data_IF_349210219774
#
_entry.id   IF_349210219774
#
_cell.length_a   1.000
_cell.length_b   1.000
_cell.length_c   1.000
_cell.angle_alpha   90.00
_cell.angle_beta   90.00
_cell.angle_gamma   90.00
#
_symmetry.space_group_name_H-M   'P 1'
#
loop_
_entity.id
_entity.type
_entity.pdbx_description
1 polymer ?
#
# COMPACT_ATOMS: atom_id res chain seq x y z
N UNK A 1 35.17 15.25 45.55
CA UNK A 1 35.08 13.98 45.01
C UNK A 1 33.62 13.40 44.03
N UNK A 2 32.58 13.84 44.64
CA UNK A 2 31.31 13.85 44.86
C UNK A 2 30.80 14.38 43.15
N UNK A 3 31.05 15.44 42.61
CA UNK A 3 30.64 16.19 41.31
C UNK A 3 31.22 15.56 40.30
N UNK A 4 32.69 14.59 39.97
CA UNK A 4 33.00 14.70 39.09
C UNK A 4 32.00 12.92 38.65
N UNK A 5 31.21 11.96 39.57
CA UNK A 5 30.77 11.14 39.23
C UNK A 5 29.51 11.71 38.59
N UNK A 6 28.84 12.87 38.48
CA UNK A 6 27.58 13.07 38.50
C UNK A 6 27.58 13.10 36.53
N UNK A 7 28.80 13.30 36.41
CA UNK A 7 29.07 14.21 34.93
C UNK A 7 29.39 12.56 33.64
N UNK A 8 30.05 11.90 34.54
CA UNK A 8 30.50 10.52 33.96
C UNK A 8 28.94 9.46 33.53
N UNK A 9 28.23 9.99 34.63
CA UNK A 9 26.58 9.45 34.39
C UNK A 9 25.54 10.08 33.04
N UNK A 10 26.00 11.37 33.11
CA UNK A 10 25.41 11.85 31.90
C UNK A 10 25.77 11.74 30.97
N UNK A 11 27.25 11.50 30.71
CA UNK A 11 27.75 10.89 29.33
C UNK A 11 27.74 9.51 28.90
N UNK A 12 27.07 8.40 30.26
CA UNK A 12 26.47 7.38 30.04
C UNK A 12 25.34 6.76 29.45
N UNK A 13 24.14 8.18 29.92
CA UNK A 13 22.64 8.30 29.14
C UNK A 13 23.09 8.05 27.26
N UNK A 14 23.36 6.60 27.19
CA UNK A 14 23.77 6.48 25.57
C UNK A 14 22.65 7.51 25.00
N UNK A 15 23.15 7.88 23.67
CA UNK A 15 22.68 8.03 22.60
C UNK A 15 21.27 7.12 22.55
N UNK A 16 20.28 8.68 23.09
CA UNK A 16 18.94 7.83 22.25
C UNK A 16 18.77 7.36 21.34
N UNK A 17 18.97 6.69 20.82
CA UNK A 17 18.80 6.34 19.27
C UNK A 17 17.27 6.49 18.97
N UNK A 18 16.94 8.03 18.13
CA UNK A 18 15.90 8.46 18.05
C UNK A 18 14.91 7.24 17.73
N UNK A 19 13.95 6.93 18.04
CA UNK A 19 12.81 5.52 17.32
C UNK A 19 12.49 6.02 15.91
N UNK A 20 12.92 5.51 14.43
CA UNK A 20 13.16 6.36 13.75
C UNK A 20 11.66 6.96 12.71
N UNK A 21 11.17 7.52 12.13
CA UNK A 21 9.79 7.39 11.93
C UNK A 21 9.19 6.35 11.41
N UNK A 22 8.11 6.13 11.66
CA UNK A 22 7.03 4.98 11.12
C UNK A 22 6.97 5.32 9.39
N UNK A 23 7.38 3.96 8.66
CA UNK A 23 7.18 4.24 7.06
C UNK A 23 6.44 2.81 6.45
N UNK A 24 5.57 3.35 5.72
CA UNK A 24 4.77 2.21 5.31
C UNK A 24 5.02 1.86 3.85
N UNK A 25 4.91 0.66 3.50
CA UNK A 25 4.94 0.62 1.92
C UNK A 25 3.62 -0.29 1.64
N UNK A 26 2.96 0.26 0.45
CA UNK A 26 2.19 -1.18 -0.10
C UNK A 26 2.26 -1.45 -1.68
N UNK A 27 2.34 -2.49 -2.41
CA UNK A 27 2.56 -2.72 -3.92
C UNK A 27 1.54 -3.67 -4.04
N UNK A 28 1.06 -3.32 -5.26
CA UNK A 28 -0.33 -3.95 -6.05
C UNK A 28 0.16 -5.17 -6.95
N UNK A 29 -0.51 -6.34 -7.35
CA UNK A 29 -0.16 -6.70 -8.51
C UNK A 29 -1.70 -7.58 -9.12
N UNK A 30 -2.15 -6.66 -9.96
CA UNK A 30 -3.23 -7.81 -10.85
C UNK A 30 -2.60 -8.83 -11.04
N UNK A 31 -3.92 -10.13 -10.52
CA UNK A 31 -3.37 -11.54 -10.88
C UNK A 31 -4.60 -12.02 -11.34
N UNK A 32 -5.86 -11.34 -10.90
CA UNK A 32 -7.02 -12.61 -11.59
C UNK A 32 -8.45 -11.17 -12.23
N UNK A 33 -9.29 -11.80 -12.85
CA UNK A 33 -10.54 -10.94 -12.83
C UNK A 33 -12.16 -12.08 -12.67
N UNK A 34 -13.22 -11.34 -12.41
CA UNK A 34 -14.11 -12.06 -12.63
C UNK A 34 -15.14 -11.07 -13.89
N UNK A 35 -16.64 -11.18 -14.07
CA UNK A 35 -17.05 -10.16 -14.77
C UNK A 35 -17.46 -8.96 -13.98
N UNK A 36 -17.42 -9.02 -12.77
CA UNK A 36 -17.43 -7.86 -11.51
C UNK A 36 -15.99 -7.56 -11.16
N UNK A 37 -15.48 -8.16 -10.61
CA UNK A 37 -14.14 -7.69 -9.55
C UNK A 37 -12.77 -8.03 -10.49
N UNK A 38 -12.10 -7.58 -9.77
CA UNK A 38 -10.75 -8.04 -10.25
C UNK A 38 -9.76 -8.00 -8.78
N UNK A 39 -8.76 -9.10 -8.89
CA UNK A 39 -8.20 -9.17 -7.84
C UNK A 39 -6.90 -9.05 -7.83
N UNK A 40 -6.21 -8.32 -6.82
CA UNK A 40 -4.85 -8.04 -6.52
C UNK A 40 -4.01 -8.72 -5.62
N UNK A 41 -3.19 -8.99 -5.87
CA UNK A 41 -1.94 -9.52 -4.75
C UNK A 41 -1.53 -7.82 -3.92
N UNK A 42 -1.72 -8.09 -2.69
CA UNK A 42 -0.85 -6.53 -2.00
C UNK A 42 -0.03 -6.76 -1.73
N UNK A 43 1.31 -6.21 -1.28
CA UNK A 43 2.58 -6.64 -0.77
C UNK A 43 2.33 -5.60 0.59
N UNK A 44 2.19 -5.45 1.82
CA UNK A 44 2.50 -4.70 2.79
C UNK A 44 4.01 -4.48 3.73
N UNK A 45 4.60 -3.84 3.72
CA UNK A 45 5.67 -3.72 4.50
C UNK A 45 5.71 -2.34 5.42
N UNK A 46 5.87 -2.50 6.74
CA UNK A 46 5.65 -1.63 7.58
C UNK A 46 6.56 -1.45 8.76
N UNK A 47 7.48 -0.47 9.28
CA UNK A 47 8.59 -0.87 10.18
C UNK A 47 8.49 -0.57 11.84
N UNK A 48 6.97 -0.36 11.84
CA UNK A 48 6.52 -0.45 13.34
C UNK A 48 7.20 0.88 13.77
N UNK A 49 7.69 1.83 13.60
CA UNK A 49 8.23 3.05 13.71
C UNK A 49 9.55 2.55 14.47
N UNK A 50 10.50 1.24 14.17
CA UNK A 50 11.00 0.58 14.79
C UNK A 50 12.56 0.77 13.83
N UNK A 51 13.55 0.69 14.13
CA UNK A 51 14.90 0.00 13.61
C UNK A 51 14.87 -1.76 14.04
N UNK A 52 14.63 -1.93 14.38
CA UNK A 52 14.31 -3.70 14.90
C UNK A 52 13.15 -4.45 14.52
N UNK A 53 11.85 -4.11 14.44
CA UNK A 53 11.02 -4.58 14.13
C UNK A 53 10.71 -3.99 12.98
N UNK A 54 9.56 -5.12 12.18
CA UNK A 54 8.67 -4.82 11.25
C UNK A 54 7.71 -5.88 10.87
N UNK A 55 6.46 -5.68 9.78
CA UNK A 55 5.90 -6.41 9.10
C UNK A 55 6.22 -6.49 7.55
N UNK A 56 5.64 -7.94 7.21
CA UNK A 56 5.70 -8.14 5.82
C UNK A 56 4.59 -8.93 5.44
N UNK A 57 3.46 -8.56 5.29
CA UNK A 57 2.28 -9.29 5.31
C UNK A 57 1.45 -8.89 3.78
N UNK A 58 1.27 -10.62 3.07
CA UNK A 58 0.77 -10.17 1.70
C UNK A 58 -0.85 -10.52 1.85
N UNK A 59 -1.67 -9.97 1.10
CA UNK A 59 -3.28 -9.94 1.10
C UNK A 59 -3.47 -10.34 -0.37
N UNK A 60 -4.59 -11.27 -0.31
CA UNK A 60 -5.15 -10.84 -1.63
C UNK A 60 -6.32 -9.83 -1.57
N UNK A 61 -6.47 -8.98 -2.42
CA UNK A 61 -7.80 -8.21 -2.51
C UNK A 61 -8.46 -7.93 -3.58
N UNK A 62 -9.77 -8.13 -3.15
CA UNK A 62 -10.91 -8.17 -4.33
C UNK A 62 -11.53 -6.33 -4.48
N UNK A 63 -11.23 -6.07 -5.59
CA UNK A 63 -12.10 -4.72 -5.93
C UNK A 63 -13.06 -4.53 -6.99
N UNK A 64 -13.82 -4.09 -6.40
CA UNK A 64 -15.31 -3.75 -7.95
C UNK A 64 -15.39 -3.36 -8.78
N UNK A 65 -15.32 -3.50 -10.11
CA UNK A 65 -14.90 -3.18 -11.23
C UNK A 65 -15.73 -2.12 -11.76
N UNK A 66 -17.10 -2.30 -10.87
CA UNK A 66 -18.13 -0.93 -11.09
C UNK A 66 -17.78 0.11 -10.13
N UNK A 67 -17.43 0.12 -9.13
CA UNK A 67 -17.40 1.21 -8.07
C UNK A 67 -15.68 1.73 -7.95
N UNK A 68 -14.27 0.34 -7.82
CA UNK A 68 -13.63 0.90 -7.92
C UNK A 68 -13.37 0.65 -6.40
N UNK A 69 -14.32 -0.20 -5.58
CA UNK A 69 -14.10 -0.02 -4.22
C UNK A 69 -13.28 -1.47 -3.68
N UNK A 70 -12.61 -1.72 -2.93
CA UNK A 70 -12.50 -2.65 -2.20
C UNK A 70 -13.49 -3.46 -1.08
N UNK A 71 -13.82 -4.72 -1.52
CA UNK A 71 -15.07 -5.41 -0.87
C UNK A 71 -14.45 -6.31 0.01
N UNK A 72 -13.52 -6.78 -0.21
CA UNK A 72 -12.65 -8.37 0.52
C UNK A 72 -11.28 -8.38 0.36
N UNK A 73 -10.98 -9.24 1.53
CA UNK A 73 -9.70 -9.41 1.88
C UNK A 73 -9.18 -10.22 2.01
N UNK A 74 -8.14 -11.44 1.74
CA UNK A 74 -7.71 -12.59 2.36
C UNK A 74 -6.39 -12.78 2.34
N UNK A 75 -5.94 -12.27 4.32
CA UNK A 75 -4.29 -12.74 3.97
C UNK A 75 -3.61 -14.17 3.98
N UNK A 76 -2.45 -13.59 2.99
CA UNK A 76 -2.23 -14.92 2.29
C UNK A 76 -0.71 -15.34 3.43
N UNK A 77 0.06 -14.19 3.72
CA UNK A 77 0.93 -14.35 4.50
C UNK A 77 1.08 -13.28 5.69
N UNK A 78 1.07 -13.93 6.88
CA UNK A 78 1.76 -12.53 7.75
C UNK A 78 3.17 -13.10 8.93
N UNK A 79 3.72 -11.80 8.74
CA UNK A 79 5.43 -11.39 8.38
C UNK A 79 5.37 -11.11 9.24
N UNK A 80 6.46 -11.06 11.27
CA UNK A 80 7.24 -10.21 12.01
C UNK A 80 8.53 -10.63 11.57
N UNK A 81 9.57 -9.13 11.04
CA UNK A 81 10.63 -9.60 11.22
C UNK A 81 11.11 -8.66 12.55
N UNK A 82 12.35 -9.50 13.20
CA UNK A 82 13.13 -9.14 13.74
C UNK A 82 14.33 -8.72 14.54
N UNK A 83 15.20 -7.54 13.84
CA UNK A 83 16.67 -7.90 13.66
C UNK A 83 17.69 -7.41 15.20
N UNK A 84 16.87 -7.73 15.93
CA UNK A 84 17.51 -7.82 17.47
C UNK A 84 18.66 -8.53 17.38
N UNK A 85 18.44 -10.16 17.17
CA UNK A 85 18.96 -11.23 17.37
C UNK A 85 20.26 -11.54 16.94
N UNK A 86 20.59 -10.83 15.98
CA UNK A 86 22.00 -10.86 15.25
C UNK A 86 22.42 -9.59 14.92
N UNK A 87 23.85 -9.18 16.00
CA UNK A 87 24.55 -7.59 16.14
C UNK A 87 25.28 -7.60 14.61
N UNK A 88 24.42 -7.83 13.20
CA UNK A 88 24.45 -7.79 12.29
C UNK A 88 23.54 -7.60 11.55
N UNK A 89 23.81 -6.10 10.60
CA UNK A 89 22.66 -5.20 10.06
C UNK A 89 22.36 -6.03 8.24
N UNK A 90 23.51 -7.13 8.16
CA UNK A 90 23.99 -7.94 7.25
C UNK A 90 22.80 -8.57 6.85
N UNK A 91 22.59 -9.61 8.22
CA UNK A 91 21.84 -10.73 8.33
C UNK A 91 19.65 -10.03 7.78
N UNK A 92 19.25 -10.88 7.42
CA UNK A 92 17.85 -10.78 7.48
C UNK A 92 17.36 -11.51 9.19
N UNK A 93 16.82 -10.46 9.44
CA UNK A 93 16.47 -10.76 10.99
C UNK A 93 15.67 -12.05 11.23
N UNK A 94 15.27 -12.24 12.65
CA UNK A 94 14.21 -14.02 12.77
C UNK A 94 13.14 -13.07 12.24
N UNK A 95 12.29 -13.57 11.16
CA UNK A 95 11.49 -14.18 10.53
C UNK A 95 10.82 -15.45 11.14
N UNK A 96 9.65 -14.32 11.71
CA UNK A 96 8.33 -15.51 12.67
C UNK A 96 6.97 -15.29 11.63
N UNK A 97 6.41 -16.00 11.56
CA UNK A 97 4.80 -16.26 11.52
C UNK A 97 4.12 -15.46 12.15
N UNK A 98 3.37 -14.61 12.19
CA UNK A 98 1.81 -14.42 13.41
C UNK A 98 1.26 -14.51 13.41
N UNK A 99 0.21 -14.52 14.47
CA UNK A 99 -0.68 -15.44 14.34
C UNK A 99 -1.99 -14.87 13.75
N UNK A 100 -3.01 -15.42 13.25
CA UNK A 100 -4.32 -15.59 12.55
C UNK A 100 -4.51 -16.46 11.34
N UNK A 101 -5.64 -16.17 10.88
CA UNK A 101 -5.81 -16.64 10.00
C UNK A 101 -5.04 -16.66 8.67
N UNK A 102 -4.46 -17.67 7.70
CA UNK A 102 -4.32 -17.28 6.51
C UNK A 102 -4.98 -18.90 5.50
N UNK A 103 -4.58 -17.86 4.01
CA UNK A 103 -5.63 -18.65 3.21
C UNK A 103 -4.93 -18.68 1.75
N UNK A 104 -5.01 -20.21 1.32
CA UNK A 104 -4.23 -20.26 -0.20
C UNK A 104 -4.68 -19.27 -1.24
N UNK A 105 -4.19 -18.86 -2.14
CA UNK A 105 -4.48 -17.86 -2.92
C UNK A 105 -5.28 -18.72 -4.16
N UNK A 106 -4.77 -19.74 -4.55
CA UNK A 106 -5.32 -20.58 -5.63
C UNK A 106 -6.58 -20.88 -5.09
N UNK A 107 -6.93 -21.20 -4.08
CA UNK A 107 -8.04 -21.79 -3.46
C UNK A 107 -9.21 -20.89 -3.60
N UNK A 108 -8.92 -19.82 -3.18
CA UNK A 108 -9.80 -18.65 -3.41
C UNK A 108 -10.27 -18.05 -4.47
N UNK A 109 -8.99 -17.67 -5.45
CA UNK A 109 -9.77 -17.20 -6.27
C UNK A 109 -10.25 -18.26 -7.22
N UNK A 110 -10.09 -19.51 -7.15
CA UNK A 110 -10.93 -20.48 -7.94
C UNK A 110 -12.32 -20.97 -7.31
N UNK A 111 -12.56 -20.44 -6.06
CA UNK A 111 -14.12 -20.61 -5.52
C UNK A 111 -14.49 -19.09 -5.58
N UNK A 112 -14.44 -18.31 -6.03
CA UNK A 112 -14.72 -17.40 -6.58
C UNK A 112 -14.97 -17.26 -7.82
N UNK A 113 -14.38 -18.26 -8.90
CA UNK A 113 -14.36 -18.44 -10.61
C UNK A 113 -13.71 -17.16 -11.18
N UNK A 114 -12.49 -16.81 -10.47
CA UNK A 114 -11.86 -15.48 -10.65
C UNK A 114 -10.87 -16.41 -11.96
N UNK A 115 -10.95 -15.87 -12.88
CA UNK A 115 -9.82 -16.14 -14.09
C UNK A 115 -8.24 -15.22 -14.03
N UNK A 116 -7.43 -16.68 -14.23
CA UNK A 116 -5.72 -15.55 -14.55
C UNK A 116 -5.76 -14.27 -15.14
N UNK A 117 -5.21 -13.28 -15.11
CA UNK A 117 -4.91 -12.45 -16.25
C UNK A 117 -4.10 -12.90 -16.81
N UNK A 118 -3.55 -13.02 -18.29
CA UNK A 118 -2.34 -12.43 -18.38
C UNK A 118 -1.84 -11.41 -18.72
N UNK A 119 -0.57 -11.19 -18.41
CA UNK A 119 0.02 -10.03 -17.77
C UNK A 119 0.04 -9.66 -19.78
N UNK A 120 -0.97 -8.17 -19.99
CA UNK A 120 -1.03 -7.66 -20.99
C UNK A 120 -0.42 -6.28 -20.98
N UNK A 121 0.86 -6.49 -20.95
CA UNK A 121 1.41 -4.62 -20.67
C UNK A 121 1.58 -4.09 -22.18
N UNK A 122 0.33 -3.77 -22.42
CA UNK A 122 0.42 -2.89 -22.75
C UNK A 122 1.24 -1.42 -21.97
N UNK A 123 2.45 -1.07 -22.95
CA UNK A 123 2.64 1.07 -22.27
C UNK A 123 1.72 1.67 -21.96
N UNK A 124 1.47 2.28 -20.81
CA UNK A 124 0.39 3.02 -20.41
C UNK A 124 1.10 4.57 -21.30
N UNK A 125 1.70 4.39 -22.31
CA UNK A 125 2.10 5.78 -23.07
C UNK A 125 0.96 6.43 -23.14
N UNK A 126 -0.79 6.26 -23.22
CA UNK A 126 -1.41 6.96 -23.66
C UNK A 126 -1.89 7.93 -22.07
N UNK A 127 -1.39 7.23 -21.43
CA UNK A 127 -1.63 7.80 -19.44
C UNK A 127 -0.68 8.78 -19.00
N UNK A 128 -0.77 9.97 -18.54
CA UNK A 128 0.49 10.43 -17.59
C UNK A 128 -0.27 11.30 -16.74
N UNK A 129 0.76 11.59 -15.51
CA UNK A 129 -0.46 12.56 -14.91
C UNK A 129 0.66 14.20 -14.70
N UNK A 130 -0.76 14.87 -14.61
CA UNK A 130 0.16 16.44 -15.04
C UNK A 130 -0.97 17.09 -13.87
N UNK A 131 0.19 17.82 -13.29
CA UNK A 131 -0.39 18.75 -11.97
C UNK A 131 -1.43 17.95 -11.15
N UNK A 132 -0.89 16.35 -10.86
CA UNK A 132 -1.97 15.32 -10.07
C UNK A 132 -3.31 14.83 -10.47
N UNK A 133 -3.72 15.80 -11.84
CA UNK A 133 -4.88 14.65 -12.99
C UNK A 133 -4.19 13.86 -13.42
N UNK A 134 -4.74 12.69 -14.12
CA UNK A 134 -4.53 11.64 -15.01
C UNK A 134 -5.37 11.95 -16.18
N UNK A 135 -4.44 12.40 -16.82
CA UNK A 135 -4.63 12.91 -18.20
C UNK A 135 -4.74 11.16 -19.24
N UNK A 136 -5.39 11.20 -20.55
CA UNK A 136 -5.47 10.40 -21.76
C UNK A 136 -4.92 11.19 -22.69
N UNK A 137 -3.72 11.38 -23.38
CA UNK A 137 -3.31 12.03 -24.58
C UNK A 137 -3.46 14.12 -23.71
N UNK A 138 -4.55 14.98 -24.10
CA UNK A 138 -5.23 15.72 -24.15
C UNK A 138 -6.28 15.75 -23.29
N UNK A 139 -7.04 14.63 -22.99
CA UNK A 139 -8.17 14.84 -21.92
C UNK A 139 -7.91 14.13 -20.41
N UNK A 140 -8.46 14.88 -19.92
CA UNK A 140 -8.44 14.94 -18.08
C UNK A 140 -9.63 13.62 -18.31
N UNK A 141 -9.27 12.48 -17.44
CA UNK A 141 -9.89 11.32 -17.55
C UNK A 141 -9.94 11.23 -16.00
N UNK A 142 -9.29 11.77 -14.93
CA UNK A 142 -9.55 12.10 -13.38
C UNK A 142 -8.79 13.01 -12.99
N UNK A 143 -9.83 13.59 -12.08
CA UNK A 143 -8.88 14.97 -10.99
C UNK A 143 -7.90 14.34 -10.14
N UNK A 144 -7.24 15.05 -9.23
CA UNK A 144 -6.42 14.52 -8.33
C UNK A 144 -7.43 14.27 -6.72
N UNK A 145 -8.10 14.81 -6.72
CA UNK A 145 -9.42 14.59 -5.87
C UNK A 145 -10.43 12.89 -6.30
N UNK A 146 -10.03 12.77 -7.48
CA UNK A 146 -10.93 11.62 -7.99
C UNK A 146 -9.40 10.47 -7.16
N UNK A 147 -8.32 10.70 -7.94
CA UNK A 147 -7.31 9.39 -7.57
C UNK A 147 -7.12 9.62 -6.31
N UNK A 148 -7.28 10.57 -5.52
CA UNK A 148 -7.12 10.33 -4.00
C UNK A 148 -8.13 9.53 -3.36
N UNK A 149 -9.44 9.82 -4.07
CA UNK A 149 -10.90 8.84 -3.69
C UNK A 149 -10.42 7.78 -4.05
N UNK A 150 -10.19 7.22 -5.55
CA UNK A 150 -9.83 5.39 -5.81
C UNK A 150 -8.71 5.24 -4.23
N UNK A 151 -7.69 5.93 -4.02
CA UNK A 151 -6.65 5.35 -3.14
C UNK A 151 -7.60 5.26 -1.94
N UNK A 152 -8.18 5.70 -1.36
CA UNK A 152 -9.26 5.64 -0.33
C UNK A 152 -9.80 4.72 -0.34
N UNK A 153 -10.55 4.65 -1.04
CA UNK A 153 -11.69 3.38 -1.55
C UNK A 153 -10.61 1.82 -1.81
N UNK A 154 -9.82 1.97 -1.68
CA UNK A 154 -8.83 0.73 -2.48
C UNK A 154 -8.32 0.42 -0.89
N UNK A 155 -7.25 1.52 -0.50
CA UNK A 155 -6.74 0.96 0.93
C UNK A 155 -7.12 0.86 2.33
N UNK A 156 -8.37 1.40 2.23
CA UNK A 156 -8.69 1.48 3.93
C UNK A 156 -9.30 0.20 3.85
N UNK A 157 -9.15 -0.88 3.36
CA UNK A 157 -9.44 -2.19 3.59
C UNK A 157 -9.13 -2.70 4.31
N UNK A 158 -7.51 -2.47 5.00
CA UNK A 158 -6.68 -3.35 5.50
C UNK A 158 -6.41 -2.59 6.80
N UNK A 159 -7.11 -0.99 6.71
CA UNK A 159 -7.30 -0.80 8.36
C UNK A 159 -6.80 -0.97 9.68
N UNK A 160 -8.12 -2.43 9.92
CA UNK A 160 -8.37 -2.48 10.91
C UNK A 160 -7.05 -3.98 11.33
N UNK A 161 -6.51 -4.17 10.66
CA UNK A 161 -5.20 -5.37 10.84
C UNK A 161 -4.09 -4.86 11.50
N UNK A 162 -3.99 -3.45 11.17
CA UNK A 162 -2.70 -3.20 11.30
C UNK A 162 -2.57 -1.90 12.87
N UNK A 163 -1.87 -2.35 13.73
CA UNK A 163 -1.40 -1.51 14.95
C UNK A 163 -2.06 0.22 14.69
N UNK A 164 -3.14 0.78 14.94
CA UNK A 164 -2.59 1.95 15.32
C UNK A 164 -1.92 2.46 16.70
N UNK A 165 -1.63 4.29 15.98
CA UNK A 165 -0.76 4.50 16.85
C UNK A 165 -0.96 4.72 18.49
N UNK A 166 0.22 4.40 19.33
CA UNK A 166 -0.13 4.00 20.57
C UNK A 166 -0.60 4.73 21.00
N UNK A 167 -1.00 5.66 20.78
CA UNK A 167 -1.76 7.29 21.65
C UNK A 167 -2.67 8.14 20.44
N UNK A 168 -3.30 8.18 20.33
CA UNK A 168 -4.43 9.64 19.40
C UNK A 168 -3.16 10.98 19.86
N UNK A 169 -2.33 11.28 20.97
CA UNK A 169 -1.35 12.17 20.76
C UNK A 169 -0.80 12.47 19.93
N UNK A 170 0.07 11.00 20.04
CA UNK A 170 1.30 10.76 18.88
C UNK A 170 0.91 10.70 17.00
N UNK A 171 -0.33 10.83 16.99
CA UNK A 171 -1.23 11.13 16.21
C UNK A 171 -1.30 12.34 15.56
N UNK A 172 -1.72 13.55 16.46
CA UNK A 172 -1.34 15.20 16.26
C UNK A 172 -0.80 15.66 16.20
N UNK A 173 0.59 15.00 16.58
CA UNK A 173 1.79 15.80 16.39
C UNK A 173 2.31 15.38 14.94
N UNK A 174 2.53 14.78 14.51
CA UNK A 174 2.77 14.24 13.05
C UNK A 174 1.88 14.55 12.03
N UNK A 175 2.17 15.77 11.31
CA UNK A 175 1.24 15.80 9.85
C UNK A 175 1.54 14.82 8.75
N UNK A 176 0.88 13.65 9.16
CA UNK A 176 1.69 12.35 8.34
C UNK A 176 0.39 11.92 7.71
N UNK A 177 0.83 11.46 6.08
CA UNK A 177 -0.19 10.28 5.95
C UNK A 177 0.22 8.67 5.86
N UNK A 178 -0.32 8.59 6.36
CA UNK A 178 0.30 6.85 6.60
C UNK A 178 -0.97 6.29 5.86
N UNK A 179 -0.88 4.86 5.38
CA UNK A 179 -1.37 4.01 4.57
C UNK A 179 -2.57 3.88 4.89
N UNK A 180 -2.60 3.87 6.60
CA UNK A 180 -4.07 4.05 7.89
C UNK A 180 -4.98 5.11 7.95
N UNK A 181 -4.23 6.24 7.36
CA UNK A 181 -4.71 7.73 7.30
C UNK A 181 -5.07 8.26 6.09
N UNK A 182 -5.35 7.39 5.04
CA UNK A 182 -5.68 8.43 3.32
C UNK A 182 -6.37 9.54 3.84
N UNK A 183 -6.92 10.00 5.21
CA UNK A 183 -7.68 10.99 5.29
C UNK A 183 -6.95 12.16 5.79
N UNK A 184 -5.77 12.12 6.07
CA UNK A 184 -3.83 13.56 6.45
C UNK A 184 -4.03 14.15 5.42
N UNK A 185 -4.15 15.35 5.74
CA UNK A 185 -3.69 16.50 5.08
C UNK A 185 -2.75 16.34 4.32
N UNK A 186 -2.15 16.66 3.20
CA UNK A 186 -0.52 16.91 2.79
C UNK A 186 -1.04 16.60 0.80
N UNK A 187 0.22 16.30 0.24
CA UNK A 187 0.26 16.26 -1.05
C UNK A 187 0.53 15.08 -1.24
N UNK A 188 -0.25 14.03 -2.86
CA UNK A 188 0.18 13.15 -2.66
C UNK A 188 1.14 13.12 -3.92
N UNK A 189 2.22 12.58 -4.19
CA UNK A 189 2.93 12.64 -5.65
C UNK A 189 3.11 11.23 -5.88
N UNK A 190 2.18 11.53 -6.90
CA UNK A 190 1.42 10.06 -7.61
C UNK A 190 2.63 9.87 -8.72
N UNK A 191 2.28 9.03 -9.21
CA UNK A 191 3.68 8.16 -10.80
C UNK A 191 2.59 7.25 -11.32
N UNK A 192 2.38 7.20 -12.61
CA UNK A 192 1.37 5.72 -13.36
C UNK A 192 2.56 4.69 -13.48
N UNK A 193 2.33 3.43 -12.78
CA UNK A 193 2.76 2.22 -12.91
C UNK A 193 3.23 1.73 -14.09
N UNK A 194 3.91 0.71 -14.59
CA UNK A 194 4.78 0.44 -15.85
C UNK A 194 3.85 -0.38 -16.58
N UNK A 195 2.81 -1.34 -16.07
CA UNK A 195 1.79 -1.95 -16.26
C UNK A 195 0.31 -2.28 -16.21
N UNK A 196 -0.51 -2.01 -17.21
CA UNK A 196 -1.66 -1.83 -16.69
C UNK A 196 -2.05 -2.95 -17.20
N UNK A 197 -3.67 -2.92 -17.25
CA UNK A 197 -4.87 -4.12 -17.75
C UNK A 197 -5.73 -3.47 -18.29
N UNK A 198 -6.18 -3.97 -19.41
CA UNK A 198 -7.81 -3.60 -20.03
C UNK A 198 -8.21 -4.83 -19.86
N UNK A 199 -9.55 -5.09 -19.36
CA UNK A 199 -10.73 -5.90 -19.47
C UNK A 199 -11.93 -5.01 -20.57
N UNK A 200 -12.49 -6.13 -21.21
CA UNK A 200 -13.35 -5.73 -22.16
C UNK A 200 -14.77 -6.47 -21.49
N UNK A 201 -15.57 -6.00 -21.30
CA UNK A 201 -17.62 -6.55 -21.67
C UNK A 201 -18.05 -6.37 -22.47
N UNK A 202 -19.22 -6.66 -23.17
CA UNK A 202 -19.99 -6.78 -23.36
C UNK A 202 -20.16 -5.04 -23.80
N UNK A 203 -20.47 -3.92 -23.23
CA UNK A 203 -20.45 -2.99 -23.68
C UNK A 203 -19.52 -1.97 -23.09
N UNK A 204 -18.28 -2.28 -22.44
CA UNK A 204 -17.82 -1.42 -21.83
C UNK A 204 -15.96 -2.25 -22.28
N UNK A 205 -15.22 -0.93 -21.73
CA UNK A 205 -13.73 -1.32 -22.04
C UNK A 205 -13.24 -0.41 -20.58
N UNK A 206 -12.54 -1.66 -19.68
CA UNK A 206 -12.28 -1.05 -18.14
C UNK A 206 -10.73 -1.19 -18.50
N UNK A 207 -10.11 0.33 -18.26
CA UNK A 207 -8.51 0.00 -18.21
C UNK A 207 -8.38 0.44 -16.55
N UNK A 208 -7.28 -0.35 -16.30
CA UNK A 208 -6.82 -0.52 -14.67
C UNK A 208 -5.56 -0.02 -15.19
N UNK A 209 -5.42 1.31 -14.53
CA UNK A 209 -4.19 1.98 -14.57
C UNK A 209 -3.21 1.98 -12.86
N UNK A 210 -2.25 1.30 -12.94
CA UNK A 210 -1.54 1.43 -11.84
C UNK A 210 -1.25 2.89 -11.22
N UNK A 211 -1.06 3.26 -10.28
CA UNK A 211 -0.88 4.27 -9.73
C UNK A 211 0.33 4.14 -7.78
N UNK A 212 1.20 4.61 -8.24
CA UNK A 212 1.77 4.78 -7.24
C UNK A 212 2.05 6.37 -6.77
N UNK A 213 1.94 6.19 -5.50
CA UNK A 213 2.06 7.08 -4.72
C UNK A 213 2.44 7.64 -3.19
N UNK A 214 3.26 8.29 -3.19
CA UNK A 214 4.42 8.83 -2.33
C UNK A 214 3.56 10.20 -1.86
N UNK A 215 3.98 10.62 -0.17
CA UNK A 215 3.70 11.33 0.26
C UNK A 215 5.32 12.27 0.29
N UNK A 216 5.44 13.55 0.99
CA UNK A 216 6.63 14.61 0.48
C UNK A 216 7.43 14.15 1.68
N UNK A 217 7.23 13.55 2.64
CA UNK A 217 7.85 12.95 3.75
C UNK A 217 9.08 12.39 4.12
N UNK A 218 8.35 11.20 2.60
CA UNK A 218 8.66 9.90 2.28
C UNK A 218 8.45 8.74 3.07
N UNK A 219 7.53 8.91 4.46
CA UNK A 219 6.86 8.17 5.06
C UNK A 219 5.70 6.79 4.57
N UNK A 220 5.78 7.24 3.44
CA UNK A 220 4.77 6.21 2.72
C UNK A 220 4.67 6.12 1.21
N UNK A 221 4.77 4.55 1.01
CA UNK A 221 4.72 4.54 -1.08
C UNK A 221 3.69 3.67 -0.67
N UNK A 222 2.78 3.97 -2.04
CA UNK A 222 0.90 2.82 -2.06
C UNK A 222 1.17 3.04 -3.19
N UNK A 223 0.60 1.82 -3.65
CA UNK A 223 0.29 1.13 -5.10
C UNK A 223 -0.97 0.67 -4.77
N UNK A 224 -2.18 1.32 -5.86
CA UNK A 224 -3.56 0.80 -5.58
C UNK A 224 -3.68 1.64 -7.57
N UNK A 225 -5.48 1.54 -7.63
CA UNK A 225 -5.65 1.20 -9.33
C UNK A 225 -6.49 2.43 -9.17
N UNK A 226 -6.26 3.37 -10.72
CA UNK A 226 -7.69 3.97 -11.25
C UNK A 226 -8.50 3.05 -12.29
N UNK A 227 -9.65 3.04 -12.20
CA UNK A 227 -10.80 2.71 -12.89
C UNK A 227 -10.97 3.43 -13.82
N UNK A 228 -10.77 3.21 -15.70
CA UNK A 228 -11.46 4.47 -16.50
C UNK A 228 -12.17 3.19 -17.25
N UNK A 229 -13.35 3.56 -17.16
CA UNK A 229 -14.67 2.94 -18.07
C UNK A 229 -15.33 3.83 -19.25
N UNK A 230 -14.79 3.14 -20.55
CA UNK A 230 -14.95 3.95 -21.68
C UNK A 230 -16.22 2.75 -21.95
N UNK A 231 -17.52 3.10 -22.97
CA UNK A 231 -18.52 2.73 -23.29
C UNK A 231 -18.14 2.31 -24.73
N UNK A 232 -18.75 0.69 -25.29
CA UNK A 232 -18.46 0.53 -26.47
C UNK A 232 -18.99 0.97 -27.27
N UNK A 233 -19.39 1.83 -28.14
CA UNK A 233 -20.41 2.04 -29.32
C UNK A 233 -20.96 0.59 -30.59
N UNK A 234 -22.29 0.61 -30.24
CA UNK A 234 -22.28 -1.30 -30.92
C UNK A 234 -22.62 -0.53 -32.36
#
# INVERSE_FOLDING_TARGET
>A
MMRLLTVLLCLLAGVAMATPPRVTFSDDRILAATQSHFYVLRDITDNLGSHFHGLHDQHLIEISLDTGEATQYWPLRRIGVNHLETDDFLFPGAITEREGDTYDMMEVLRELGAEPLVPSPWEVEDFALVEGALMKGETQVLTPFAIRAAGRAQLAILRAEYPLFESEEDYRREDRIDFYDLYAEGDWECRVGGAGQTLSRITERISLIPLNCEDYNLSGLWSFHALIIEQLEN
#
